data_IF_718914506219
#
_entry.id   IF_718914506219
#
_cell.length_a   1.000
_cell.length_b   1.000
_cell.length_c   1.000
_cell.angle_alpha   90.00
_cell.angle_beta   90.00
_cell.angle_gamma   90.00
#
_symmetry.space_group_name_H-M   'P 1'
#
loop_
_entity.id
_entity.type
_entity.pdbx_description
1 polymer ?
#
# COMPACT_ATOMS: atom_id res chain seq x y z
N UNK A 1 9.36 -7.24 -8.23
CA UNK A 1 8.06 -7.74 -8.58
C UNK A 1 7.82 -9.29 -8.18
N UNK A 2 8.60 -10.23 -8.59
CA UNK A 2 8.87 -11.49 -8.83
C UNK A 2 8.91 -11.68 -6.64
N UNK A 3 9.70 -11.18 -6.15
CA UNK A 3 9.71 -11.06 -4.88
C UNK A 3 8.11 -10.73 -4.01
N UNK A 4 7.76 -9.68 -4.19
CA UNK A 4 6.38 -9.19 -4.12
C UNK A 4 5.40 -10.15 -4.11
N UNK A 5 5.07 -11.09 -5.47
CA UNK A 5 4.55 -11.83 -5.84
C UNK A 5 4.44 -13.40 -5.15
N UNK A 6 5.81 -13.90 -4.71
CA UNK A 6 5.91 -14.75 -3.42
C UNK A 6 5.22 -14.53 -2.77
N UNK A 7 5.89 -13.56 -1.97
CA UNK A 7 5.27 -13.22 -0.26
C UNK A 7 3.33 -13.31 -0.37
N UNK A 8 2.98 -12.02 -1.67
CA UNK A 8 1.25 -12.50 -1.80
C UNK A 8 0.75 -13.79 -2.18
N UNK A 9 1.43 -14.58 -2.76
CA UNK A 9 1.22 -16.43 -2.78
C UNK A 9 1.51 -17.44 -1.37
N UNK A 10 2.65 -16.82 -0.75
CA UNK A 10 2.50 -17.68 0.65
C UNK A 10 1.95 -17.18 1.63
N UNK A 11 1.78 -15.57 1.92
CA UNK A 11 1.50 -15.17 3.26
C UNK A 11 0.29 -14.41 2.80
N UNK A 12 -0.39 -14.32 1.73
CA UNK A 12 -1.54 -13.42 1.29
C UNK A 12 -2.71 -14.70 1.51
N UNK A 13 -2.54 -15.49 0.61
CA UNK A 13 -2.86 -16.88 0.02
C UNK A 13 -3.62 -16.22 -1.30
N UNK A 14 -2.86 -15.69 -2.00
CA UNK A 14 -3.00 -15.32 -3.23
C UNK A 14 -2.31 -16.00 -4.50
N UNK A 15 -3.07 -16.11 -5.29
CA UNK A 15 -2.68 -16.62 -6.58
C UNK A 15 -2.16 -15.85 -7.78
N UNK A 16 -0.91 -15.34 -8.58
CA UNK A 16 -0.61 -14.35 -9.31
C UNK A 16 -0.15 -14.91 -10.40
N UNK A 17 -0.55 -15.84 -10.92
CA UNK A 17 0.32 -16.21 -12.23
C UNK A 17 -0.90 -16.53 -13.07
N UNK A 18 -0.61 -16.02 -14.65
CA UNK A 18 -1.40 -15.63 -14.90
C UNK A 18 -2.54 -14.32 -14.95
N UNK A 19 -2.30 -13.82 -14.53
CA UNK A 19 -3.16 -12.54 -14.10
C UNK A 19 -2.12 -11.00 -14.74
N UNK A 20 -2.50 -10.11 -15.54
CA UNK A 20 -2.68 -8.93 -15.81
C UNK A 20 -2.49 -8.14 -14.67
N UNK A 21 -1.45 -7.37 -14.46
CA UNK A 21 -1.17 -6.29 -13.11
C UNK A 21 -1.24 -5.45 -13.33
N UNK A 22 -2.38 -4.37 -12.99
CA UNK A 22 -2.21 -3.12 -13.14
C UNK A 22 -1.91 -2.16 -12.19
N UNK A 23 -0.71 -1.58 -12.32
CA UNK A 23 -0.53 -0.63 -11.12
C UNK A 23 -0.89 0.97 -11.22
N UNK A 24 -1.28 1.42 -10.18
CA UNK A 24 -1.81 2.69 -10.43
C UNK A 24 -0.74 2.99 -8.97
N UNK A 25 0.47 3.60 -9.29
CA UNK A 25 0.90 4.33 -8.09
C UNK A 25 1.01 5.82 -8.43
N UNK A 26 0.34 6.42 -6.66
CA UNK A 26 0.79 8.16 -6.81
C UNK A 26 1.20 8.02 -5.97
N UNK A 27 1.48 9.79 -6.16
CA UNK A 27 2.32 10.85 -5.53
C UNK A 27 4.29 10.59 -6.18
N UNK A 28 4.07 10.31 -7.44
CA UNK A 28 5.25 10.32 -7.79
C UNK A 28 6.33 9.21 -7.26
N UNK A 29 6.00 8.30 -6.84
CA UNK A 29 6.40 7.05 -5.93
C UNK A 29 6.74 5.97 -7.35
N UNK A 30 8.02 5.78 -7.34
CA UNK A 30 9.15 5.24 -8.29
C UNK A 30 8.97 3.69 -8.08
N UNK A 31 8.52 2.66 -8.99
CA UNK A 31 8.27 1.43 -8.60
C UNK A 31 9.20 0.31 -8.08
N UNK A 32 10.46 1.07 -8.26
CA UNK A 32 11.30 0.44 -7.37
C UNK A 32 12.31 0.79 -5.98
N UNK A 33 11.01 1.92 -5.44
CA UNK A 33 11.23 2.11 -4.06
C UNK A 33 10.75 0.99 -2.96
N UNK A 34 11.10 0.65 -2.05
CA UNK A 34 10.96 0.03 -1.16
C UNK A 34 8.96 0.52 -0.44
N UNK A 35 9.36 2.08 -0.67
CA UNK A 35 7.84 2.33 -0.44
C UNK A 35 7.00 2.15 -0.75
N UNK A 36 6.79 1.77 -2.57
CA UNK A 36 5.91 1.32 -3.08
C UNK A 36 5.57 -0.09 -3.48
N UNK A 37 5.98 -1.04 -2.11
CA UNK A 37 5.50 -2.18 -2.17
C UNK A 37 4.34 -2.53 -1.51
N UNK A 38 3.95 -2.35 -0.86
CA UNK A 38 2.49 -2.36 -0.19
C UNK A 38 1.51 -1.82 -1.74
N UNK A 39 1.97 -0.83 -2.11
CA UNK A 39 0.82 -0.28 -3.04
C UNK A 39 1.00 -1.33 -4.23
N UNK A 40 1.65 -2.02 -4.82
CA UNK A 40 2.14 -3.34 -5.41
C UNK A 40 1.39 -4.13 -5.10
N UNK A 41 1.56 -4.39 -4.06
CA UNK A 41 0.64 -5.56 -3.25
C UNK A 41 -0.77 -5.51 -3.34
N UNK A 42 -0.80 -4.40 -3.01
CA UNK A 42 -2.85 -3.82 -3.05
C UNK A 42 -3.16 -4.22 -4.39
N UNK A 43 -2.71 -3.55 -5.68
CA UNK A 43 -2.88 -3.76 -6.99
C UNK A 43 -3.03 -4.99 -7.00
N UNK A 44 -2.04 -5.81 -7.04
CA UNK A 44 -2.22 -7.36 -7.58
C UNK A 44 -3.50 -8.15 -6.52
N UNK A 45 -3.78 -7.49 -5.80
CA UNK A 45 -4.91 -8.30 -4.81
C UNK A 45 -6.17 -7.52 -5.47
N UNK A 46 -6.38 -6.27 -5.48
CA UNK A 46 -7.29 -5.36 -6.57
C UNK A 46 -7.36 -6.40 -7.75
N UNK A 47 -6.82 -6.72 -8.80
CA UNK A 47 -6.60 -7.51 -9.84
C UNK A 47 -7.25 -8.84 -9.91
N UNK A 48 -6.42 -9.79 -8.91
CA UNK A 48 -6.94 -11.08 -8.39
C UNK A 48 -8.26 -10.97 -8.02
N UNK A 49 -9.01 -10.08 -7.45
CA UNK A 49 -10.36 -10.17 -7.02
C UNK A 49 -11.36 -9.51 -7.63
N UNK A 50 -10.81 -8.91 -8.53
CA UNK A 50 -11.49 -7.69 -9.51
C UNK A 50 -12.69 -7.04 -8.65
N UNK A 51 -11.98 -6.30 -7.96
CA UNK A 51 -12.52 -5.47 -6.65
C UNK A 51 -11.49 -4.30 -6.81
N UNK A 52 -11.86 -2.85 -7.01
CA UNK A 52 -11.27 -1.52 -7.21
C UNK A 52 -11.03 -1.10 -6.25
N UNK A 53 -9.80 -0.44 -5.75
CA UNK A 53 -9.59 0.29 -4.94
C UNK A 53 -10.12 1.41 -5.12
N UNK A 54 -10.99 2.22 -3.61
CA UNK A 54 -11.46 3.63 -4.10
C UNK A 54 -10.25 4.56 -4.46
N UNK A 55 -10.49 5.53 -5.11
CA UNK A 55 -10.33 6.57 -6.21
C UNK A 55 -9.26 7.45 -5.11
N UNK A 56 -9.91 7.68 -4.22
CA UNK A 56 -9.58 8.97 -2.95
C UNK A 56 -8.54 7.79 -2.36
N UNK A 57 -8.34 6.74 -2.33
CA UNK A 57 -6.95 5.71 -1.23
C UNK A 57 -5.85 5.75 -1.99
N UNK A 58 -4.71 6.23 -1.54
CA UNK A 58 -3.66 6.14 -1.58
C UNK A 58 -2.53 5.06 -0.27
N UNK A 59 -1.99 4.40 -0.89
CA UNK A 59 -1.28 3.00 -0.01
C UNK A 59 0.08 3.05 0.00
N UNK A 60 1.25 3.29 0.72
CA UNK A 60 2.64 3.22 1.19
C UNK A 60 2.95 2.60 2.27
N UNK A 61 3.75 1.70 1.55
CA UNK A 61 4.57 0.75 2.62
C UNK A 61 5.54 -0.19 2.29
N UNK A 62 6.61 -0.39 2.62
CA UNK A 62 7.42 -1.44 2.43
C UNK A 62 7.38 -2.77 3.28
N UNK A 63 7.57 -3.71 2.62
CA UNK A 63 6.97 -5.13 2.66
C UNK A 63 8.11 -6.13 3.08
N UNK A 64 8.19 -6.56 4.07
CA UNK A 64 9.32 -7.62 4.41
C UNK A 64 8.89 -9.29 3.91
N UNK A 65 9.80 -9.88 3.71
CA UNK A 65 9.53 -11.20 3.38
C UNK A 65 8.52 -12.42 4.21
N UNK A 66 8.48 -12.11 5.20
CA UNK A 66 7.58 -12.46 6.03
C UNK A 66 5.89 -11.70 6.30
N UNK A 67 5.60 -10.84 5.26
CA UNK A 67 4.29 -10.18 4.75
C UNK A 67 4.71 -9.08 5.95
N UNK A 68 5.00 -8.61 6.24
CA UNK A 68 5.26 -7.67 7.81
C UNK A 68 5.32 -6.52 6.97
N UNK A 69 4.55 -4.84 7.30
CA UNK A 69 4.93 -3.54 6.80
C UNK A 69 5.53 -3.08 7.39
N UNK A 70 6.58 -2.84 6.87
CA UNK A 70 7.58 -2.01 7.47
C UNK A 70 7.80 0.02 7.45
N UNK A 71 7.96 0.59 8.13
CA UNK A 71 8.40 2.10 8.23
C UNK A 71 8.85 2.66 6.92
N UNK A 72 8.21 3.31 6.77
CA UNK A 72 9.18 4.11 5.61
C UNK A 72 9.55 5.28 5.24
N UNK A 73 10.82 5.51 5.10
CA UNK A 73 11.19 6.84 4.97
C UNK A 73 10.68 8.33 4.39
N UNK A 74 10.42 9.91 5.41
CA UNK A 74 9.38 10.53 5.07
C UNK A 74 7.75 10.81 4.61
N UNK A 75 7.80 9.90 5.59
CA UNK A 75 5.91 9.81 5.34
C UNK A 75 5.01 10.86 5.48
N UNK A 76 5.71 11.86 6.16
CA UNK A 76 5.07 13.20 6.43
C UNK A 76 4.72 13.98 5.23
N UNK A 77 5.86 14.33 4.41
CA UNK A 77 6.10 14.45 3.42
C UNK A 77 5.22 13.67 2.00
N UNK A 78 5.09 12.14 2.03
CA UNK A 78 4.06 11.39 1.13
C UNK A 78 2.85 11.92 1.54
N UNK A 79 2.64 12.25 2.59
CA UNK A 79 1.37 12.02 3.01
C UNK A 79 0.91 14.00 2.59
N UNK A 80 1.47 14.72 2.39
CA UNK A 80 1.29 16.02 2.28
C UNK A 80 1.54 16.04 0.65
N UNK A 81 2.31 15.54 0.15
CA UNK A 81 1.65 15.04 -1.46
C UNK A 81 0.63 14.05 -2.02
N UNK A 82 0.20 13.38 -1.08
CA UNK A 82 -1.03 12.64 -1.47
C UNK A 82 -2.17 13.84 -1.38
N UNK A 83 -2.03 14.42 0.14
CA UNK A 83 -2.87 15.43 -0.22
C UNK A 83 -3.34 16.50 -1.34
N UNK A 84 -1.86 16.63 -1.72
CA UNK A 84 -2.15 17.98 -2.60
C UNK A 84 -2.58 17.42 -3.88
N UNK A 85 -2.25 16.22 -4.14
CA UNK A 85 -3.22 14.84 -4.95
C UNK A 85 -4.38 14.91 -5.01
N UNK A 86 -5.31 15.16 -3.83
CA UNK A 86 -7.13 14.98 -3.91
C UNK A 86 -6.92 13.76 -3.28
N UNK A 87 -6.17 12.81 -2.73
CA UNK A 87 -6.41 11.69 -1.72
C UNK A 87 -6.87 11.92 -0.13
N UNK A 88 -7.82 11.32 0.26
CA UNK A 88 -8.33 11.96 1.37
C UNK A 88 -7.94 10.43 2.44
N UNK A 89 -7.67 9.09 1.97
CA UNK A 89 -7.21 8.15 3.21
C UNK A 89 -6.22 7.95 2.63
N UNK A 90 -5.03 6.91 3.42
CA UNK A 90 -3.59 7.15 3.27
C UNK A 90 -3.53 6.08 3.82
N UNK A 91 -3.15 4.73 3.44
CA UNK A 91 -3.27 3.42 3.81
C UNK A 91 -1.69 3.19 4.18
N UNK A 92 -1.07 3.02 5.43
CA UNK A 92 0.18 3.20 5.64
C UNK A 92 0.76 2.36 6.40
N UNK A 93 2.33 2.30 7.24
CA UNK A 93 2.67 1.37 7.87
C UNK A 93 2.77 1.82 9.52
N UNK A 94 2.00 1.08 10.40
CA UNK A 94 1.40 1.58 11.42
C UNK A 94 2.56 2.05 12.42
N UNK A 95 3.86 1.95 12.41
CA UNK A 95 4.95 2.16 12.77
C UNK A 95 5.33 3.22 12.64
N UNK A 96 5.02 4.18 11.30
CA UNK A 96 4.92 5.24 10.84
C UNK A 96 4.03 6.42 11.50
N UNK A 97 2.48 5.81 11.78
CA UNK A 97 1.74 6.58 12.63
C UNK A 97 2.05 7.63 13.93
N UNK A 98 3.37 6.89 14.73
CA UNK A 98 3.43 7.43 16.05
C UNK A 98 3.67 8.82 15.79
N UNK A 99 4.93 8.83 15.03
CA UNK A 99 4.69 10.37 14.73
C UNK A 99 4.56 11.53 13.90
N UNK A 100 3.15 11.15 13.37
CA UNK A 100 2.36 11.77 11.98
C UNK A 100 1.22 11.98 12.99
N UNK A 101 0.65 13.19 12.12
CA UNK A 101 -0.43 14.10 12.53
C UNK A 101 -1.20 13.88 11.21
N UNK A 102 -2.48 13.43 10.81
CA UNK A 102 -3.28 13.83 9.84
C UNK A 102 -4.00 14.85 9.65
N UNK A 103 -3.47 15.82 8.52
CA UNK A 103 -3.79 16.74 7.89
C UNK A 103 -5.50 17.40 7.88
N UNK A 104 -5.71 18.13 7.98
CA UNK A 104 -7.42 18.34 8.06
C UNK A 104 -7.74 17.43 6.87
N UNK A 105 -9.07 16.75 7.15
CA UNK A 105 -9.95 16.44 5.96
C UNK A 105 -9.30 15.26 5.71
N UNK A 106 -8.24 14.58 6.08
CA UNK A 106 -6.97 12.97 5.56
C UNK A 106 -7.55 12.24 6.95
N UNK A 107 -7.83 10.61 6.48
CA UNK A 107 -8.08 9.59 7.37
C UNK A 107 -6.29 8.56 7.31
N UNK A 108 -5.73 8.60 8.09
CA UNK A 108 -5.11 7.39 7.92
C UNK A 108 -5.11 6.51 8.26
N UNK A 109 -4.75 5.50 7.71
CA UNK A 109 -5.12 4.13 8.05
C UNK A 109 -3.73 3.34 8.41
N UNK A 110 -3.10 2.72 9.59
CA UNK A 110 -1.88 2.01 9.99
C UNK A 110 -2.14 0.54 9.63
N UNK A 111 -1.24 -0.10 9.30
CA UNK A 111 -1.51 -1.50 9.11
C UNK A 111 0.20 -1.89 9.27
N UNK A 112 0.12 -3.27 9.86
CA UNK A 112 1.10 -4.00 10.26
C UNK A 112 1.67 -4.86 9.34
N UNK A 113 0.33 -5.81 8.82
CA UNK A 113 0.92 -6.83 7.84
C UNK A 113 0.10 -6.79 6.40
N UNK A 114 0.69 -7.70 5.02
CA UNK A 114 -0.25 -7.21 4.06
C UNK A 114 -1.64 -7.46 4.34
N UNK A 115 -1.67 -8.65 5.21
CA UNK A 115 -3.21 -9.83 5.38
C UNK A 115 -3.98 -7.86 6.01
N UNK A 116 -3.72 -8.05 6.91
CA UNK A 116 -4.30 -6.53 7.09
C UNK A 116 -4.80 -5.25 6.26
N UNK A 117 -4.00 -4.80 5.40
CA UNK A 117 -4.39 -4.18 4.55
C UNK A 117 -5.15 -4.49 3.66
N UNK A 118 -5.64 -6.41 3.33
CA UNK A 118 -6.40 -6.69 2.35
C UNK A 118 -7.51 -6.42 3.12
N UNK A 119 -7.59 -6.33 4.42
CA UNK A 119 -8.67 -6.52 5.00
C UNK A 119 -9.71 -5.18 5.07
N UNK A 120 -8.45 -4.62 5.44
CA UNK A 120 -9.21 -2.95 5.40
C UNK A 120 -9.79 -2.91 3.83
N UNK A 121 -8.64 -2.81 2.96
CA UNK A 121 -9.63 -2.40 1.34
C UNK A 121 -10.50 -3.08 0.81
N UNK A 122 -10.35 -4.66 0.83
CA UNK A 122 -11.39 -5.49 0.39
C UNK A 122 -12.12 -6.35 1.94
#
# INVERSE_FOLDING_TARGET
MALLLAVLEKRANQKTYNQDVYINVAGGLELSEPAADLALCMAVVSSLKDAAIGAEVAVMGEVGLAGGVRAIPQCDRRISECQRLGFTTILLPKENMRRLKAPEGMKLVGVDTVMQAISVLF
#
